data_IF_181795037432
#
_entry.id   IF_181795037432
#
_cell.length_a   1.000
_cell.length_b   1.000
_cell.length_c   1.000
_cell.angle_alpha   90.00
_cell.angle_beta   90.00
_cell.angle_gamma   90.00
#
_symmetry.space_group_name_H-M   'P 1'
#
loop_
_entity.id
_entity.type
_entity.pdbx_description
1 polymer ?
#
# COMPACT_ATOMS: atom_id res chain seq x y z
N UNK A 1 -29.31 -68.53 11.85
CA UNK A 1 -27.91 -68.81 12.10
C UNK A 1 -27.87 -67.10 11.64
N UNK A 2 -27.65 -66.41 12.48
CA UNK A 2 -27.19 -64.87 12.34
C UNK A 2 -27.63 -64.18 10.64
N UNK A 3 -28.32 -63.17 10.79
CA UNK A 3 -28.27 -62.13 10.03
C UNK A 3 -26.94 -60.86 10.57
N UNK A 4 -25.83 -60.93 9.37
CA UNK A 4 -24.92 -60.23 9.55
C UNK A 4 -25.39 -58.63 9.78
N UNK A 5 -25.74 -58.05 10.86
CA UNK A 5 -26.04 -56.74 10.96
C UNK A 5 -24.83 -55.81 10.13
N UNK A 6 -24.96 -55.23 9.42
CA UNK A 6 -23.68 -53.83 9.29
C UNK A 6 -23.29 -53.22 9.80
N UNK A 7 -21.96 -52.25 10.16
CA UNK A 7 -21.33 -51.97 11.03
C UNK A 7 -22.13 -50.62 10.75
N UNK A 8 -23.11 -49.77 11.71
CA UNK A 8 -23.16 -48.57 11.92
C UNK A 8 -22.18 -47.71 11.18
N UNK A 9 -21.87 -46.61 10.38
CA UNK A 9 -21.60 -45.62 10.03
C UNK A 9 -21.28 -44.49 11.35
N UNK A 10 -19.79 -45.02 11.94
CA UNK A 10 -20.07 -44.28 12.79
C UNK A 10 -19.65 -42.81 13.22
N UNK A 11 -19.64 -41.74 13.99
CA UNK A 11 -19.54 -40.41 13.45
C UNK A 11 -18.84 -39.54 13.31
N UNK A 12 -17.49 -40.71 12.77
CA UNK A 12 -15.94 -40.25 12.65
C UNK A 12 -16.09 -40.07 11.42
N UNK A 13 -16.95 -40.22 10.34
CA UNK A 13 -17.15 -40.40 8.92
C UNK A 13 -17.61 -39.21 8.37
N UNK A 14 -18.14 -37.99 9.57
CA UNK A 14 -18.39 -36.88 8.95
C UNK A 14 -17.35 -35.31 9.25
N UNK A 15 -15.87 -35.86 9.35
CA UNK A 15 -14.62 -35.11 9.49
C UNK A 15 -14.14 -34.73 8.23
N UNK A 16 -14.37 -35.77 6.88
CA UNK A 16 -13.91 -36.25 5.86
C UNK A 16 -14.45 -35.01 4.45
N UNK A 17 -14.76 -34.19 5.30
CA UNK A 17 -14.78 -32.89 3.72
C UNK A 17 -14.13 -32.23 4.00
N UNK A 18 -13.12 -31.79 2.84
CA UNK A 18 -12.25 -30.70 2.61
C UNK A 18 -13.01 -29.69 3.23
N UNK A 19 -12.59 -28.69 4.13
CA UNK A 19 -13.27 -26.91 4.09
C UNK A 19 -12.63 -26.59 2.84
N UNK A 20 -13.69 -26.62 2.06
CA UNK A 20 -13.28 -26.01 0.60
C UNK A 20 -13.62 -24.39 0.94
N UNK A 21 -13.11 -23.74 1.98
CA UNK A 21 -12.83 -22.22 2.14
C UNK A 21 -12.73 -21.43 0.87
N UNK A 22 -12.16 -22.33 -0.12
CA UNK A 22 -12.32 -21.20 -1.16
C UNK A 22 -13.63 -21.22 -2.26
N UNK A 23 -14.14 -20.07 -2.41
CA UNK A 23 -15.49 -20.02 -3.40
C UNK A 23 -15.11 -20.47 -4.57
N UNK A 24 -15.70 -21.56 -5.65
CA UNK A 24 -15.69 -21.65 -6.84
C UNK A 24 -15.87 -20.36 -7.62
N UNK A 25 -15.92 -20.95 -9.05
CA UNK A 25 -16.46 -20.05 -9.73
C UNK A 25 -17.73 -19.45 -9.67
N UNK A 26 -18.60 -20.66 -10.03
CA UNK A 26 -20.04 -19.81 -9.94
C UNK A 26 -20.23 -19.53 -9.18
N UNK A 27 -19.87 -20.14 -7.51
CA UNK A 27 -20.42 -19.55 -6.38
C UNK A 27 -20.03 -17.24 -6.51
N UNK A 28 -18.56 -17.43 -7.22
CA UNK A 28 -18.11 -15.82 -7.41
C UNK A 28 -18.64 -15.32 -8.28
N UNK A 29 -19.14 -15.75 -9.39
CA UNK A 29 -20.18 -15.17 -9.77
C UNK A 29 -21.82 -14.85 -9.73
N UNK A 30 -21.87 -15.67 -8.87
CA UNK A 30 -23.15 -15.16 -7.85
C UNK A 30 -23.35 -14.22 -7.15
N UNK A 31 -22.07 -14.38 -6.19
CA UNK A 31 -21.31 -13.53 -5.85
C UNK A 31 -21.40 -11.87 -6.15
N UNK A 32 -20.77 -11.58 -7.54
CA UNK A 32 -20.78 -10.51 -8.27
C UNK A 32 -21.79 -9.79 -8.68
N UNK A 33 -23.02 -10.74 -9.11
CA UNK A 33 -24.00 -10.36 -9.56
C UNK A 33 -24.80 -9.81 -8.31
N UNK A 34 -25.02 -10.56 -7.28
CA UNK A 34 -25.37 -10.43 -6.00
C UNK A 34 -24.62 -8.33 -5.51
N UNK A 35 -23.69 -8.38 -5.87
CA UNK A 35 -23.05 -6.84 -5.46
C UNK A 35 -23.24 -6.20 -6.32
N UNK A 36 -23.55 -6.34 -7.70
CA UNK A 36 -24.33 -5.05 -8.99
C UNK A 36 -25.68 -5.24 -8.36
N UNK A 37 -26.68 -6.08 -8.48
CA UNK A 37 -27.66 -5.86 -8.09
C UNK A 37 -28.55 -5.64 -6.60
N UNK A 38 -27.76 -5.65 -5.56
CA UNK A 38 -28.27 -4.93 -4.58
C UNK A 38 -27.82 -3.69 -3.80
N UNK A 39 -29.19 -3.02 -3.74
CA UNK A 39 -28.99 -1.56 -2.95
C UNK A 39 -28.76 -1.38 -1.76
N UNK A 40 -28.66 -2.86 -0.93
CA UNK A 40 -28.62 -3.12 0.81
C UNK A 40 -27.67 -2.77 1.17
N UNK A 41 -26.97 -1.56 2.34
CA UNK A 41 -25.78 -1.71 2.38
C UNK A 41 -25.20 -2.59 3.32
N UNK A 42 -25.74 -3.41 3.67
CA UNK A 42 -25.43 -4.58 4.65
C UNK A 42 -25.05 -5.87 3.90
N UNK A 43 -25.54 -5.94 2.58
CA UNK A 43 -25.36 -6.89 1.66
C UNK A 43 -24.29 -6.36 0.87
N UNK A 44 -24.14 -5.29 0.64
CA UNK A 44 -22.96 -5.13 -0.11
C UNK A 44 -21.51 -5.23 0.53
N UNK A 45 -21.82 -4.31 1.93
CA UNK A 45 -20.55 -4.80 2.95
C UNK A 45 -20.25 -6.32 2.90
N UNK A 46 -20.81 -7.05 3.48
CA UNK A 46 -20.92 -8.62 3.50
C UNK A 46 -20.36 -9.48 2.31
N UNK A 47 -20.43 -9.05 1.33
CA UNK A 47 -20.26 -9.42 -0.29
C UNK A 47 -19.03 -8.97 -0.46
N UNK A 48 -18.70 -7.65 -0.42
CA UNK A 48 -17.30 -7.16 -0.60
C UNK A 48 -16.62 -7.81 0.22
N UNK A 49 -16.46 -8.01 1.75
CA UNK A 49 -15.80 -8.82 2.33
C UNK A 49 -15.48 -10.56 1.72
N UNK A 50 -16.43 -10.91 1.55
CA UNK A 50 -16.38 -12.18 0.73
C UNK A 50 -15.29 -12.13 -0.12
N UNK A 51 -15.82 -11.09 -1.28
CA UNK A 51 -15.02 -11.44 -2.44
C UNK A 51 -13.62 -10.82 -1.99
N UNK A 52 -13.18 -9.93 -1.02
CA UNK A 52 -12.27 -9.42 -0.66
C UNK A 52 -11.25 -10.57 -0.02
N UNK A 53 -12.10 -11.23 0.73
CA UNK A 53 -11.43 -12.94 1.49
C UNK A 53 -11.32 -14.04 -0.16
N UNK A 54 -12.46 -14.11 -0.76
CA UNK A 54 -11.50 -14.74 -1.93
C UNK A 54 -10.61 -14.51 -3.22
N UNK A 55 -10.43 -13.21 -3.07
CA UNK A 55 -8.98 -12.34 -3.58
C UNK A 55 -7.80 -12.19 -3.07
N UNK A 56 -7.61 -13.36 -1.32
CA UNK A 56 -6.84 -13.33 -1.21
C UNK A 56 -5.84 -14.69 -1.68
N UNK A 57 -6.69 -15.66 -2.62
CA UNK A 57 -5.77 -16.39 -3.12
C UNK A 57 -5.76 -16.42 -4.44
N UNK A 58 -4.52 -16.68 -4.98
CA UNK A 58 -3.92 -16.40 -6.08
C UNK A 58 -5.28 -16.74 -7.37
N UNK A 59 -5.45 -17.92 -7.19
CA UNK A 59 -6.10 -18.38 -8.37
C UNK A 59 -7.74 -17.85 -8.52
N UNK A 60 -8.32 -17.48 -7.37
CA UNK A 60 -9.82 -16.53 -7.40
C UNK A 60 -9.12 -15.15 -8.20
N UNK A 61 -8.04 -14.52 -7.97
CA UNK A 61 -7.62 -13.17 -8.21
C UNK A 61 -7.96 -12.65 -9.45
N UNK A 62 -7.56 -14.35 -10.32
CA UNK A 62 -7.44 -14.61 -11.64
C UNK A 62 -9.27 -14.95 -12.67
N UNK A 63 -10.11 -16.02 -11.72
CA UNK A 63 -11.27 -16.05 -11.57
C UNK A 63 -12.12 -14.91 -11.78
N UNK A 64 -11.91 -13.76 -10.31
CA UNK A 64 -12.58 -12.52 -10.57
C UNK A 64 -12.87 -11.59 -11.07
N UNK A 65 -11.39 -11.62 -11.96
CA UNK A 65 -11.13 -11.21 -13.20
C UNK A 65 -11.53 -11.26 -14.64
N UNK A 66 -11.74 -12.36 -14.63
CA UNK A 66 -12.19 -12.98 -15.85
C UNK A 66 -13.82 -12.89 -15.77
N UNK A 67 -14.56 -13.28 -14.41
CA UNK A 67 -15.86 -13.01 -14.22
C UNK A 67 -16.22 -11.42 -14.60
N UNK A 68 -15.39 -10.27 -14.65
CA UNK A 68 -15.72 -8.84 -14.76
C UNK A 68 -15.70 -8.70 -13.42
N UNK A 69 -15.43 -9.30 -12.36
CA UNK A 69 -15.49 -8.69 -11.31
C UNK A 69 -14.51 -7.28 -10.47
N UNK A 70 -13.46 -7.19 -10.99
CA UNK A 70 -12.75 -6.06 -10.76
C UNK A 70 -13.52 -4.75 -11.04
N UNK A 71 -14.04 -4.30 -12.04
CA UNK A 71 -15.19 -3.24 -12.24
C UNK A 71 -16.59 -2.85 -11.49
N UNK A 72 -16.55 -4.15 -11.00
CA UNK A 72 -18.39 -4.24 -10.00
C UNK A 72 -17.53 -4.23 -8.68
N UNK A 73 -16.07 -4.40 -7.77
CA UNK A 73 -15.96 -3.87 -6.42
C UNK A 73 -15.44 -2.38 -7.34
N UNK A 74 -14.86 -2.25 -8.00
CA UNK A 74 -14.07 -0.70 -8.61
C UNK A 74 -15.72 -0.10 -8.37
N UNK A 75 -16.46 -0.42 -9.01
CA UNK A 75 -17.75 1.11 -8.74
C UNK A 75 -18.40 0.96 -7.26
N UNK A 76 -17.95 0.47 -6.04
CA UNK A 76 -18.16 0.84 -5.26
C UNK A 76 -17.53 1.67 -3.93
N UNK A 77 -15.82 1.87 -4.62
CA UNK A 77 -15.22 2.90 -3.64
C UNK A 77 -15.94 4.41 -4.41
N UNK A 78 -17.10 4.26 -4.76
CA UNK A 78 -17.67 5.79 -5.32
C UNK A 78 -18.53 5.60 -4.12
N UNK A 79 -18.90 4.81 -3.24
CA UNK A 79 -20.03 5.17 -2.14
C UNK A 79 -19.91 5.91 -1.26
N UNK A 80 -21.25 6.40 -0.61
CA UNK A 80 -21.15 7.96 -0.15
C UNK A 80 -20.82 7.17 1.95
N UNK A 81 -20.89 5.70 1.73
CA UNK A 81 -21.36 4.94 2.78
C UNK A 81 -19.50 4.77 3.33
N UNK A 82 -18.56 4.78 4.03
CA UNK A 82 -17.31 4.47 4.28
C UNK A 82 -16.95 3.31 4.41
N UNK A 83 -17.65 2.43 4.95
CA UNK A 83 -17.56 0.55 5.20
C UNK A 83 -17.36 0.37 4.27
N UNK A 84 -18.73 0.82 3.11
CA UNK A 84 -18.46 0.48 1.78
C UNK A 84 -17.30 1.00 0.58
N UNK A 85 -17.07 1.77 0.54
CA UNK A 85 -15.76 2.60 0.54
C UNK A 85 -14.49 1.58 0.75
N UNK A 86 -14.37 1.10 2.29
CA UNK A 86 -13.35 0.86 2.97
C UNK A 86 -13.10 -1.15 2.40
N UNK A 87 -14.42 -1.69 2.08
CA UNK A 87 -14.48 -2.87 1.80
C UNK A 87 -14.33 -2.95 0.41
N UNK A 88 -14.62 -2.05 -0.51
CA UNK A 88 -14.02 -2.15 -2.00
C UNK A 88 -12.57 -2.07 -1.93
N UNK A 89 -12.00 -1.00 -1.33
CA UNK A 89 -10.48 -0.88 -1.06
C UNK A 89 -10.06 -2.25 -0.94
N UNK A 90 -10.38 -2.79 0.58
CA UNK A 90 -9.23 -3.68 0.46
C UNK A 90 -9.44 -5.11 -0.55
N UNK A 91 -10.71 -5.12 -0.69
CA UNK A 91 -11.19 -6.11 -2.32
C UNK A 91 -9.89 -6.03 -3.31
N UNK A 92 -10.40 -4.62 -3.68
CA UNK A 92 -9.42 -4.05 -4.67
C UNK A 92 -7.60 -4.37 -4.39
N UNK A 93 -7.41 -4.01 -3.22
CA UNK A 93 -6.29 -4.34 -2.55
C UNK A 93 -5.42 -5.94 -2.86
N UNK A 94 -6.51 -6.51 -2.02
CA UNK A 94 -5.85 -8.17 -2.57
C UNK A 94 -5.92 -8.49 -4.14
N UNK A 95 -6.85 -8.04 -4.99
CA UNK A 95 -7.00 -8.33 -6.43
C UNK A 95 -5.74 -7.77 -7.11
N UNK A 96 -5.15 -6.65 -6.02
CA UNK A 96 -3.83 -6.09 -7.34
C UNK A 96 -2.43 -6.71 -7.16
N UNK A 97 -2.68 -7.56 -6.27
CA UNK A 97 -1.44 -8.51 -5.65
C UNK A 97 -1.39 -9.62 -7.16
N UNK A 98 -1.96 -9.61 -8.28
CA UNK A 98 -1.78 -10.08 -9.47
C UNK A 98 -1.38 -8.85 -9.97
N UNK A 99 -0.40 -8.76 -10.98
CA UNK A 99 0.46 -7.88 -12.38
C UNK A 99 -0.85 -7.87 -12.91
N UNK A 100 -1.35 -8.76 -13.93
CA UNK A 100 -2.47 -8.49 -14.75
C UNK A 100 -3.48 -7.85 -14.14
N UNK A 101 -4.26 -7.86 -13.27
CA UNK A 101 -5.27 -7.32 -12.36
C UNK A 101 -5.14 -5.92 -12.14
N UNK A 102 -3.65 -5.69 -12.39
CA UNK A 102 -2.97 -4.07 -11.65
C UNK A 102 -3.55 -3.23 -13.24
N UNK A 103 -3.59 -4.26 -14.49
CA UNK A 103 -3.68 -3.18 -15.56
C UNK A 103 -5.14 -2.68 -15.79
N UNK A 104 -5.64 -3.52 -14.85
CA UNK A 104 -7.46 -3.34 -14.87
C UNK A 104 -7.61 -2.31 -14.14
N UNK A 105 -6.77 -2.43 -12.91
CA UNK A 105 -7.21 -1.55 -11.11
C UNK A 105 -6.79 -0.05 -11.19
N UNK A 106 -5.79 -0.03 -12.53
CA UNK A 106 -5.34 1.59 -12.82
C UNK A 106 -5.88 2.55 -13.06
N UNK A 107 -7.05 2.03 -14.12
CA UNK A 107 -8.09 3.34 -13.98
C UNK A 107 -8.32 4.07 -12.81
N UNK A 108 -8.31 3.75 -11.48
CA UNK A 108 -9.26 3.61 -10.29
C UNK A 108 -7.80 4.55 -9.27
N UNK A 109 -6.69 4.54 -9.72
CA UNK A 109 -5.77 5.38 -9.20
C UNK A 109 -5.45 6.60 -8.81
N UNK A 110 -5.74 7.51 -9.78
CA UNK A 110 -5.94 8.83 -9.54
C UNK A 110 -7.09 9.05 -8.35
N UNK A 111 -8.49 8.60 -8.87
CA UNK A 111 -9.54 8.44 -7.73
C UNK A 111 -9.08 8.44 -6.60
N UNK A 112 -8.66 7.25 -6.02
CA UNK A 112 -8.27 6.65 -4.40
C UNK A 112 -6.82 7.43 -4.36
N UNK A 113 -6.05 8.25 -5.20
CA UNK A 113 -5.28 9.31 -4.76
C UNK A 113 -6.46 10.38 -4.21
N UNK A 114 -6.73 10.83 -5.21
CA UNK A 114 -7.92 11.97 -4.31
C UNK A 114 -8.23 11.42 -3.45
N UNK A 115 -9.03 10.78 -2.91
CA UNK A 115 -9.78 10.36 -1.78
C UNK A 115 -8.81 10.18 -1.04
N UNK A 116 -7.89 9.32 -0.92
CA UNK A 116 -6.96 9.21 0.15
C UNK A 116 -6.39 11.03 0.88
N UNK A 117 -6.02 11.91 -0.32
CA UNK A 117 -5.55 12.77 0.26
C UNK A 117 -6.63 13.94 0.94
N UNK A 118 -7.55 13.98 0.42
CA UNK A 118 -8.71 14.58 0.98
C UNK A 118 -9.78 14.23 1.59
N UNK A 119 -9.75 12.80 1.96
CA UNK A 119 -10.35 11.82 3.37
C UNK A 119 -10.00 12.21 4.75
N UNK A 120 -11.11 12.03 5.83
CA UNK A 120 -10.24 12.01 7.02
C UNK A 120 -8.99 11.35 7.20
N UNK A 121 -7.99 12.43 7.93
CA UNK A 121 -7.04 11.70 8.17
C UNK A 121 -7.20 10.30 9.32
N UNK A 122 -6.23 9.88 9.43
CA UNK A 122 -6.13 8.31 9.59
C UNK A 122 -7.46 7.53 9.79
N UNK A 123 -8.44 7.30 8.65
CA UNK A 123 -9.40 6.85 8.66
C UNK A 123 -9.15 5.54 8.03
N UNK A 124 -9.96 4.22 8.34
CA UNK A 124 -9.61 3.15 7.63
C UNK A 124 -10.17 3.48 6.55
N UNK A 125 -10.64 3.95 5.15
CA UNK A 125 -10.46 4.13 3.73
C UNK A 125 -9.15 4.72 3.98
N UNK A 126 -8.89 5.83 4.32
CA UNK A 126 -7.33 6.58 3.80
C UNK A 126 -6.77 5.35 3.87
N UNK A 127 -6.53 4.30 5.01
CA UNK A 127 -5.41 3.53 5.36
C UNK A 127 -5.99 2.39 4.07
N UNK A 128 -6.88 1.62 3.71
CA UNK A 128 -7.22 0.54 2.90
C UNK A 128 -6.58 1.25 1.47
N UNK A 129 -7.25 2.72 0.86
CA UNK A 129 -6.39 3.56 -0.09
C UNK A 129 -4.85 3.46 -0.63
N UNK A 130 -4.26 3.90 0.58
CA UNK A 130 -2.83 3.78 0.97
C UNK A 130 -2.18 2.39 0.75
N UNK A 131 -2.93 1.49 0.87
CA UNK A 131 -2.36 -0.13 0.99
C UNK A 131 -2.72 -0.81 -0.37
N UNK A 132 -3.78 -0.15 -1.14
CA UNK A 132 -3.90 -0.41 -2.42
C UNK A 132 -3.10 0.17 -3.28
N UNK A 133 -2.80 1.69 -3.07
CA UNK A 133 -1.56 2.27 -3.74
C UNK A 133 -0.53 1.82 -3.42
N UNK A 134 0.09 1.15 -2.48
CA UNK A 134 1.33 0.63 -2.36
C UNK A 134 1.33 -0.36 -2.91
N UNK A 135 0.52 -1.45 -3.14
CA UNK A 135 0.86 -2.57 -4.11
C UNK A 135 0.43 -2.40 -5.44
N UNK A 136 0.07 -0.92 -5.93
CA UNK A 136 0.11 -0.50 -7.40
C UNK A 136 1.07 -0.24 -8.09
N UNK A 137 2.04 0.08 -7.05
CA UNK A 137 2.98 0.81 -7.21
C UNK A 137 5.00 -0.13 -6.82
N UNK A 138 4.43 -1.41 -6.75
CA UNK A 138 5.56 -2.60 -6.42
C UNK A 138 6.48 -2.88 -7.89
N UNK A 139 5.69 -2.21 -8.64
CA UNK A 139 6.36 -2.04 -9.94
C UNK A 139 6.58 -1.07 -10.30
N UNK A 140 7.59 -1.15 -11.23
CA UNK A 140 7.49 0.59 -12.20
C UNK A 140 6.68 1.59 -12.64
N UNK A 141 5.07 0.14 -13.80
CA UNK A 141 4.41 0.41 -14.24
C UNK A 141 3.61 1.46 -14.51
N UNK A 142 3.31 1.70 -12.99
CA UNK A 142 2.34 2.74 -12.59
C UNK A 142 2.76 4.10 -11.81
N UNK A 143 3.89 4.00 -11.48
CA UNK A 143 4.43 4.87 -9.98
C UNK A 143 3.87 6.08 -10.52
N UNK A 144 4.68 6.36 -11.93
CA UNK A 144 4.21 7.58 -12.79
C UNK A 144 3.08 8.20 -12.55
N UNK A 145 1.76 7.40 -12.32
CA UNK A 145 0.51 8.43 -11.93
C UNK A 145 0.72 9.15 -10.33
N UNK A 146 1.50 8.30 -10.01
CA UNK A 146 1.24 8.97 -8.69
C UNK A 146 2.06 10.47 -8.39
N UNK A 147 2.93 10.75 -9.40
CA UNK A 147 4.07 12.03 -9.52
C UNK A 147 3.46 13.34 -8.97
N UNK A 148 2.13 13.71 -9.44
CA UNK A 148 1.45 14.79 -9.12
C UNK A 148 1.46 14.78 -7.64
N UNK A 149 1.19 13.62 -6.76
CA UNK A 149 0.88 13.42 -5.74
C UNK A 149 1.80 13.50 -4.44
N UNK A 150 3.08 13.74 -5.25
CA UNK A 150 4.11 13.36 -4.04
C UNK A 150 4.35 14.02 -2.87
N UNK A 151 4.22 15.70 -3.03
CA UNK A 151 3.91 16.56 -2.01
C UNK A 151 2.70 16.17 -1.27
N UNK A 152 1.78 15.70 -1.24
CA UNK A 152 0.29 15.37 -0.72
C UNK A 152 0.86 14.32 0.08
N UNK A 153 1.61 13.55 -0.44
CA UNK A 153 1.97 11.97 0.50
C UNK A 153 3.02 12.13 1.23
N UNK A 154 3.83 13.40 1.14
CA UNK A 154 4.62 14.14 2.57
C UNK A 154 4.14 14.45 3.36
N UNK A 155 3.02 15.35 3.49
CA UNK A 155 1.68 15.65 4.11
C UNK A 155 1.48 15.25 4.90
N UNK A 156 0.76 14.02 4.49
CA UNK A 156 0.19 12.98 5.19
C UNK A 156 1.15 12.01 5.78
N UNK A 157 2.30 11.69 5.22
CA UNK A 157 3.70 11.11 6.26
C UNK A 157 3.73 12.22 7.47
N UNK A 158 3.38 13.75 7.72
CA UNK A 158 3.88 14.77 8.65
C UNK A 158 2.50 14.41 9.48
N UNK A 159 1.58 14.68 9.04
CA UNK A 159 0.20 14.64 10.03
C UNK A 159 -0.29 13.48 10.55
N UNK A 160 -0.62 12.55 9.62
CA UNK A 160 -0.76 10.58 9.91
C UNK A 160 0.18 10.30 11.04
N UNK A 161 -0.81 9.71 12.20
CA UNK A 161 -0.54 8.82 13.09
C UNK A 161 0.56 7.40 12.63
N UNK A 162 0.90 6.72 13.83
CA UNK A 162 2.33 5.70 12.81
C UNK A 162 1.50 4.71 12.17
N UNK A 163 0.18 4.68 12.03
CA UNK A 163 0.21 3.41 11.18
C UNK A 163 -0.02 3.95 10.05
N UNK A 164 -0.74 5.25 9.73
CA UNK A 164 -0.75 5.94 8.32
C UNK A 164 0.67 6.45 7.69
N UNK A 165 1.42 6.71 9.18
CA UNK A 165 2.80 6.80 8.58
C UNK A 165 3.59 5.49 7.55
N UNK A 166 3.76 4.77 8.62
CA UNK A 166 4.13 3.37 7.82
C UNK A 166 3.64 3.12 6.73
N UNK A 167 2.19 3.21 6.28
CA UNK A 167 1.24 2.71 4.55
C UNK A 167 1.98 4.17 4.21
N UNK A 168 1.97 5.12 4.06
CA UNK A 168 2.87 5.69 3.28
C UNK A 168 4.24 6.26 2.87
N UNK A 169 5.18 5.80 4.05
CA UNK A 169 5.92 5.08 3.65
C UNK A 169 6.71 4.13 3.07
N UNK A 170 5.91 2.91 2.68
CA UNK A 170 5.97 1.88 2.14
C UNK A 170 5.75 2.45 0.95
N UNK A 171 4.92 3.31 0.74
CA UNK A 171 4.52 3.93 -0.44
C UNK A 171 5.58 4.36 -1.22
N UNK A 172 6.37 5.60 -0.43
CA UNK A 172 7.33 6.23 -0.79
C UNK A 172 8.80 5.73 -1.36
N UNK A 173 8.57 4.60 0.01
CA UNK A 173 10.27 3.46 -0.80
C UNK A 173 9.87 3.11 -1.95
N UNK A 174 8.90 2.45 -2.35
CA UNK A 174 8.78 1.93 -3.89
C UNK A 174 8.62 2.67 -4.86
N UNK A 175 8.33 4.20 -4.85
CA UNK A 175 8.51 5.36 -5.51
C UNK A 175 10.08 5.51 -5.50
N UNK A 176 11.19 5.43 -4.44
CA UNK A 176 12.42 5.63 -4.72
C UNK A 176 13.54 4.72 -4.97
N UNK A 177 12.87 3.96 -5.46
CA UNK A 177 13.63 2.29 -5.86
C UNK A 177 13.97 2.48 -7.43
N UNK A 178 12.72 3.41 -8.03
CA UNK A 178 12.60 3.95 -9.42
C UNK A 178 13.37 5.33 -9.71
N UNK A 179 14.80 5.15 -10.09
CA UNK A 179 15.27 6.28 -10.91
C UNK A 179 14.21 7.81 -11.55
N UNK A 180 13.05 7.25 -12.36
CA UNK A 180 12.49 7.59 -13.13
C UNK A 180 11.53 8.85 -11.96
N UNK A 181 11.23 8.51 -10.95
CA UNK A 181 11.01 9.19 -9.82
C UNK A 181 11.60 10.22 -8.96
N UNK A 182 13.06 9.87 -8.83
CA UNK A 182 13.90 10.77 -8.09
C UNK A 182 13.45 12.15 -8.27
N UNK A 183 13.82 12.48 -9.49
CA UNK A 183 13.36 13.97 -9.69
C UNK A 183 12.16 14.47 -9.08
N UNK A 184 11.15 13.91 -9.15
CA UNK A 184 9.37 14.17 -8.72
C UNK A 184 9.59 14.06 -7.10
N UNK A 185 10.65 13.09 -6.81
CA UNK A 185 10.70 12.91 -4.97
C UNK A 185 11.40 14.26 -4.60
N UNK A 186 12.43 14.79 -4.67
CA UNK A 186 14.17 15.41 -4.68
C UNK A 186 13.06 16.79 -4.89
N UNK A 187 12.16 17.05 -5.84
CA UNK A 187 11.53 18.26 -6.22
C UNK A 187 10.33 18.70 -5.25
N UNK A 188 9.41 17.70 -4.63
CA UNK A 188 8.63 17.76 -3.65
C UNK A 188 8.97 18.97 -2.44
N UNK A 189 7.52 19.85 -2.37
CA UNK A 189 7.54 20.79 -1.43
C UNK A 189 7.36 19.91 0.02
N UNK A 190 8.36 19.87 0.66
CA UNK A 190 7.82 19.42 2.08
C UNK A 190 8.27 20.31 3.37
N UNK A 191 7.59 20.16 4.30
CA UNK A 191 7.37 21.21 5.65
C UNK A 191 8.98 20.31 6.22
N UNK A 192 9.98 21.53 7.01
CA UNK A 192 11.09 21.12 7.61
C UNK A 192 10.84 20.12 8.64
N UNK A 193 9.42 19.89 9.26
CA UNK A 193 9.77 18.98 10.25
C UNK A 193 9.39 17.90 9.84
N UNK A 194 9.56 17.63 8.43
CA UNK A 194 10.17 15.95 8.15
C UNK A 194 11.33 15.54 8.84
N UNK A 195 12.33 16.19 9.17
CA UNK A 195 13.66 16.17 9.81
C UNK A 195 13.55 15.64 11.33
N UNK A 196 12.53 16.16 12.13
CA UNK A 196 11.95 15.33 13.37
C UNK A 196 11.78 13.57 13.59
N UNK A 197 11.37 13.40 11.90
CA UNK A 197 11.26 11.52 12.02
C UNK A 197 12.73 10.80 11.73
N UNK A 198 13.84 11.85 11.88
CA UNK A 198 15.42 11.29 12.10
C UNK A 198 15.62 11.59 13.62
N UNK A 199 14.80 11.80 14.26
CA UNK A 199 14.86 12.12 15.64
C UNK A 199 15.33 10.72 16.53
N UNK A 200 15.92 10.32 17.53
CA UNK A 200 16.33 8.94 18.08
C UNK A 200 15.24 8.46 19.02
N UNK A 201 14.26 9.26 19.16
CA UNK A 201 13.11 9.09 19.79
C UNK A 201 11.52 8.58 19.00
N UNK A 202 12.26 8.40 17.59
CA UNK A 202 10.72 8.19 16.66
C UNK A 202 10.81 6.49 16.74
N UNK A 203 9.51 5.92 16.67
CA UNK A 203 9.80 4.32 16.41
C UNK A 203 10.59 3.76 15.35
N UNK A 204 11.32 3.39 15.35
CA UNK A 204 12.50 2.28 15.22
C UNK A 204 12.15 1.79 13.68
N UNK A 205 10.75 1.79 13.60
CA UNK A 205 10.08 0.61 12.18
C UNK A 205 10.38 2.16 11.29
N UNK A 206 9.60 3.38 11.49
CA UNK A 206 9.44 4.60 10.77
C UNK A 206 10.78 5.25 10.57
N UNK A 207 11.82 5.14 11.72
CA UNK A 207 13.10 5.48 11.62
C UNK A 207 13.96 5.09 10.43
N UNK A 208 13.58 3.28 10.52
CA UNK A 208 14.79 2.38 9.70
C UNK A 208 14.38 2.88 8.18
N UNK A 209 12.51 3.17 7.85
CA UNK A 209 12.15 3.41 6.63
C UNK A 209 12.16 4.73 5.82
N UNK A 210 12.94 6.04 6.89
CA UNK A 210 12.91 7.08 6.25
C UNK A 210 14.27 7.03 6.04
N UNK A 211 15.78 6.56 6.88
CA UNK A 211 16.62 6.44 6.22
C UNK A 211 17.12 5.42 5.38
N UNK A 212 16.65 4.53 4.76
CA UNK A 212 15.78 3.58 3.55
C UNK A 212 15.47 4.52 2.60
N UNK A 213 14.37 5.14 2.86
CA UNK A 213 14.01 6.57 1.85
C UNK A 213 15.16 7.25 0.74
N UNK A 214 16.03 7.69 2.21
CA UNK A 214 17.40 8.45 1.51
C UNK A 214 18.04 7.49 1.32
N UNK A 215 18.41 6.34 1.48
CA UNK A 215 19.30 5.59 0.89
C UNK A 215 19.28 5.56 -0.82
N UNK A 216 17.74 4.68 -0.71
CA UNK A 216 17.14 4.75 -2.22
C UNK A 216 17.89 6.04 -2.83
N UNK A 217 17.06 7.24 -2.82
CA UNK A 217 17.26 8.68 -3.35
C UNK A 217 18.87 8.48 -3.69
N UNK A 218 19.75 8.28 -2.96
CA UNK A 218 21.45 8.29 -3.04
C UNK A 218 21.91 7.09 -3.88
N UNK A 219 21.41 6.02 -3.60
CA UNK A 219 21.50 5.13 -4.68
C UNK A 219 21.16 5.13 -6.24
N UNK A 220 20.10 5.94 -6.32
CA UNK A 220 19.62 6.39 -7.89
C UNK A 220 20.70 7.31 -8.26
N UNK A 221 20.56 8.54 -7.90
CA UNK A 221 21.75 9.85 -7.67
C UNK A 221 23.35 8.85 -7.94
N UNK A 222 23.61 8.45 -7.53
CA UNK A 222 24.68 7.38 -7.92
C UNK A 222 25.19 6.89 -9.58
N UNK A 223 23.77 6.18 -9.78
CA UNK A 223 23.58 4.91 -10.60
C UNK A 223 23.24 5.84 -12.36
N UNK A 224 22.71 7.19 -11.95
CA UNK A 224 22.35 8.36 -13.38
C UNK A 224 23.81 8.18 -13.36
N UNK A 225 25.24 9.08 -12.61
CA UNK A 225 26.15 9.52 -12.99
C UNK A 225 26.19 11.16 -12.96
N UNK A 226 24.65 11.29 -12.42
CA UNK A 226 24.71 12.70 -12.10
C UNK A 226 25.75 13.43 -10.86
N UNK A 227 26.74 13.77 -11.18
CA UNK A 227 27.48 14.95 -11.04
C UNK A 227 26.14 15.81 -11.20
N UNK A 228 25.66 16.35 -10.12
CA UNK A 228 25.27 17.46 -10.32
C UNK A 228 25.24 18.37 -10.67
N UNK A 229 24.62 18.62 -12.35
CA UNK A 229 24.57 19.17 -13.03
C UNK A 229 22.93 19.44 -13.33
N UNK A 230 23.18 20.68 -12.21
CA UNK A 230 21.85 21.07 -11.96
C UNK A 230 20.48 21.47 -12.76
N UNK A 231 19.25 21.39 -12.48
CA UNK A 231 18.65 22.46 -12.11
C UNK A 231 17.86 22.43 -10.92
N UNK A 232 18.11 23.66 -10.12
CA UNK A 232 17.19 24.30 -9.80
C UNK A 232 15.94 23.90 -8.99
N UNK A 233 16.31 22.89 -7.72
CA UNK A 233 15.09 22.50 -7.00
C UNK A 233 15.21 23.76 -5.86
N UNK A 234 13.91 24.03 -6.12
CA UNK A 234 13.37 25.10 -4.70
C UNK A 234 14.04 25.63 -3.13
N UNK A 235 14.04 26.31 -2.53
CA UNK A 235 13.59 26.38 -1.34
C UNK A 235 12.42 25.50 -0.70
N UNK A 236 12.67 24.69 0.32
CA UNK A 236 11.44 23.82 0.58
C UNK A 236 11.18 22.62 0.28
N UNK A 237 11.87 22.37 -0.88
CA UNK A 237 11.83 20.88 -1.65
C UNK A 237 12.44 20.13 -0.73
N UNK A 238 12.56 18.52 -0.84
CA UNK A 238 13.05 17.34 -0.07
C UNK A 238 14.63 17.59 -0.06
N UNK A 239 15.10 17.99 -1.39
CA UNK A 239 16.30 18.20 -1.32
C UNK A 239 17.12 19.05 -0.61
N UNK A 240 17.04 20.34 -0.77
CA UNK A 240 17.26 20.90 0.72
C UNK A 240 17.61 20.42 1.55
N UNK A 241 16.03 19.35 2.29
CA UNK A 241 16.19 19.23 3.82
C UNK A 241 17.05 18.08 3.81
N UNK A 242 17.09 17.12 2.81
CA UNK A 242 17.76 15.55 2.82
C UNK A 242 19.18 16.04 2.96
N UNK A 243 19.76 17.32 1.76
CA UNK A 243 21.05 17.54 2.08
C UNK A 243 22.22 18.72 2.57
N UNK A 244 20.94 19.06 3.64
CA UNK A 244 20.98 20.57 4.42
C UNK A 244 21.77 19.68 5.57
N UNK A 245 22.21 21.14 6.36
CA UNK A 245 23.11 20.49 7.73
C UNK A 245 22.43 20.39 8.67
N UNK A 246 21.36 20.54 9.07
CA UNK A 246 20.00 20.29 9.55
C UNK A 246 20.32 18.56 10.07
N UNK A 247 19.83 18.45 8.37
CA UNK A 247 20.19 16.37 8.27
C UNK A 247 21.50 15.94 8.76
N UNK A 248 22.47 16.37 8.28
CA UNK A 248 23.65 16.20 8.46
C UNK A 248 23.72 15.87 10.07
N UNK A 249 23.07 16.66 11.13
CA UNK A 249 22.92 17.02 12.49
C UNK A 249 22.43 15.74 13.04
N UNK A 250 21.24 15.60 12.29
CA UNK A 250 20.05 14.80 12.78
C UNK A 250 20.81 13.38 12.71
N UNK A 251 21.89 13.00 11.35
CA UNK A 251 22.47 11.92 10.95
C UNK A 251 23.62 11.27 12.48
N UNK A 252 24.60 12.63 12.50
CA UNK A 252 25.37 12.18 13.20
C UNK A 252 24.90 11.97 14.74
N UNK A 253 23.71 12.23 15.26
CA UNK A 253 22.85 11.85 16.41
C UNK A 253 22.57 10.55 16.42
N UNK A 254 22.28 10.04 15.43
CA UNK A 254 21.72 8.63 14.89
C UNK A 254 23.01 7.99 14.88
N UNK A 255 24.48 7.89 14.75
CA UNK A 255 25.30 7.29 14.84
C UNK A 255 25.34 6.55 16.39
N UNK A 256 24.98 7.35 17.42
CA UNK A 256 24.90 6.65 18.56
C UNK A 256 23.85 6.36 19.32
N UNK A 257 22.95 5.92 18.55
CA UNK A 257 21.49 5.32 18.72
C UNK A 257 21.73 3.84 19.28
N UNK A 258 20.91 3.70 20.50
CA UNK A 258 20.72 2.42 21.13
C UNK A 258 20.70 1.31 20.00
N UNK A 259 20.01 1.17 19.18
CA UNK A 259 19.09 0.23 18.22
C UNK A 259 20.24 -0.57 17.02
N UNK A 260 21.05 -1.33 17.05
CA UNK A 260 22.04 -1.92 16.38
C UNK A 260 21.82 -1.08 14.65
N UNK A 261 20.60 -1.92 14.08
CA UNK A 261 19.99 -1.74 12.99
C UNK A 261 19.66 0.17 12.36
N UNK A 262 19.68 0.61 12.79
CA UNK A 262 19.78 2.46 13.22
C UNK A 262 21.30 2.62 12.83
N UNK A 263 22.17 1.99 14.10
CA UNK A 263 23.45 2.51 13.60
C UNK A 263 24.05 2.02 12.13
N UNK A 264 23.84 0.61 11.89
CA UNK A 264 24.73 0.40 10.81
C UNK A 264 23.40 0.93 9.41
N UNK A 265 22.22 1.36 9.72
CA UNK A 265 22.04 1.97 8.23
C UNK A 265 22.44 3.28 8.34
N UNK A 266 22.68 4.06 9.34
CA UNK A 266 23.30 5.34 8.93
C UNK A 266 24.49 5.67 9.16
N UNK A 267 25.58 4.36 8.71
CA UNK A 267 26.89 4.68 8.19
C UNK A 267 26.89 4.12 7.24
N UNK A 268 26.23 3.59 6.68
CA UNK A 268 25.90 2.94 5.31
C UNK A 268 25.86 4.01 4.20
N UNK A 269 25.20 4.78 4.93
CA UNK A 269 24.33 6.33 4.39
C UNK A 269 25.48 7.69 3.91
N UNK A 270 25.32 8.23 2.61
CA UNK A 270 26.41 9.40 2.36
C UNK A 270 27.18 10.15 3.59
N UNK A 271 27.99 10.25 3.65
CA UNK A 271 28.41 11.15 4.73
C UNK A 271 28.33 12.90 4.51
N UNK A 272 27.68 13.49 4.98
CA UNK A 272 28.25 15.31 4.93
C UNK A 272 29.47 15.47 4.87
#
# INVERSE_FOLDING_TARGET
RRLRLRPSRSAEDLTNGSYDDVLNAEQLQKLLYLLESTEDPAIIERALVTVGNSAAFSANQVVIRELGGIPVVGSKINSPNQSIKEKALNALNNLSVNVENQIKIKVYVNQVCEDVLSGPLNSAVQLAGLRLLTNMTVTNDHQHMLRSYITDLFHVLLTGNGSTKVQVLKLLLNLSENPAMTDGLLGAQVDSSFLSLYDGHVAKEILLRVLTLFQNINNCLKKEGCLVIGPTFTKGSLFYLLYGEECAQKMRALVYHQDADVKEKVTMLPKF
#
